data_IF_677006794609
#
_entry.id   IF_677006794609
#
_cell.length_a   1.000
_cell.length_b   1.000
_cell.length_c   1.000
_cell.angle_alpha   90.00
_cell.angle_beta   90.00
_cell.angle_gamma   90.00
#
_symmetry.space_group_name_H-M   'P 1'
#
loop_
_entity.id
_entity.type
_entity.pdbx_description
1 polymer ?
#
# COMPACT_ATOMS: atom_id res chain seq x y z
N UNK A 1 53.79 42.09 37.62
CA UNK A 1 52.14 41.93 37.59
C UNK A 1 51.35 42.05 36.21
N UNK A 2 50.84 41.01 35.88
CA UNK A 2 49.78 40.67 34.94
C UNK A 2 50.76 40.71 33.19
N UNK A 3 50.15 39.85 32.51
CA UNK A 3 49.39 39.11 32.44
C UNK A 3 49.23 37.77 30.85
N UNK A 4 49.81 36.77 30.78
CA UNK A 4 49.44 36.19 29.70
C UNK A 4 48.02 35.54 29.32
N UNK A 5 47.73 36.07 28.07
CA UNK A 5 46.19 35.08 27.70
C UNK A 5 46.55 34.17 27.07
N UNK A 6 45.97 33.01 27.65
CA UNK A 6 45.64 32.01 27.10
C UNK A 6 44.44 31.22 26.36
N UNK A 7 44.96 31.54 24.98
CA UNK A 7 43.74 31.20 23.72
C UNK A 7 42.96 29.99 23.94
N UNK A 8 41.90 29.12 24.57
CA UNK A 8 41.74 27.92 24.70
C UNK A 8 40.90 27.56 23.31
N UNK A 9 41.16 27.32 22.41
CA UNK A 9 40.36 26.54 21.08
C UNK A 9 39.06 25.51 21.92
N UNK A 10 38.08 26.09 21.82
CA UNK A 10 37.04 24.71 22.03
C UNK A 10 37.06 24.49 20.34
N UNK A 11 37.05 22.93 20.00
CA UNK A 11 36.63 22.27 18.69
C UNK A 11 35.14 21.64 19.37
N UNK A 12 33.91 22.38 18.59
CA UNK A 12 33.23 21.66 18.94
C UNK A 12 32.64 20.60 17.78
N UNK A 13 32.42 19.37 18.62
CA UNK A 13 32.19 18.42 17.57
C UNK A 13 30.80 18.12 17.62
N UNK A 14 30.31 18.62 16.30
CA UNK A 14 28.86 18.54 15.72
C UNK A 14 28.85 17.04 14.94
N UNK A 15 27.91 15.95 16.31
CA UNK A 15 27.85 14.74 15.88
C UNK A 15 26.23 15.13 14.93
N UNK A 16 26.68 14.72 13.71
CA UNK A 16 25.45 14.53 12.26
C UNK A 16 25.31 13.29 12.67
N UNK A 17 24.39 13.31 13.36
CA UNK A 17 23.37 11.81 13.43
C UNK A 17 22.40 11.79 11.75
N UNK A 18 23.03 10.70 11.07
CA UNK A 18 22.77 10.53 9.70
C UNK A 18 21.36 9.50 10.48
N UNK A 19 20.26 10.01 10.36
CA UNK A 19 19.09 9.61 10.23
C UNK A 19 18.93 8.81 8.22
N UNK A 20 18.61 7.66 8.96
CA UNK A 20 19.00 6.77 7.17
C UNK A 20 17.73 7.15 6.26
N UNK A 21 17.78 7.84 5.53
CA UNK A 21 16.60 8.46 4.26
C UNK A 21 15.80 7.20 4.06
N UNK A 22 16.28 5.89 3.86
CA UNK A 22 14.97 4.87 3.85
C UNK A 22 14.21 4.28 4.75
N UNK A 23 14.36 4.89 5.86
CA UNK A 23 13.04 4.78 6.41
C UNK A 23 12.04 5.56 6.28
N UNK A 24 12.19 6.59 5.49
CA UNK A 24 11.12 7.66 5.97
C UNK A 24 10.03 7.42 4.42
N UNK A 25 9.97 6.50 3.56
CA UNK A 25 9.33 6.34 2.32
C UNK A 25 8.30 5.01 2.58
N UNK A 26 8.48 4.24 3.60
CA UNK A 26 8.19 2.74 4.08
C UNK A 26 6.71 3.63 4.58
N UNK A 27 5.45 3.16 3.84
CA UNK A 27 3.62 3.47 4.32
C UNK A 27 3.82 2.09 5.60
N UNK A 28 4.01 3.19 6.53
CA UNK A 28 3.57 2.68 8.17
C UNK A 28 1.69 2.44 8.30
N UNK A 29 1.04 2.63 7.43
CA UNK A 29 -0.40 3.04 7.17
C UNK A 29 -0.92 2.60 6.13
N UNK A 30 -2.12 2.26 5.60
CA UNK A 30 -2.96 2.61 4.18
C UNK A 30 -4.44 3.67 4.95
N UNK A 31 -4.62 4.14 4.33
CA UNK A 31 -5.93 5.76 4.43
C UNK A 31 -6.81 5.04 3.53
N UNK A 32 -8.03 4.82 3.95
CA UNK A 32 -8.86 4.23 3.32
C UNK A 32 -9.84 5.95 3.57
N UNK A 33 -9.75 6.86 2.08
CA UNK A 33 -10.16 7.99 1.50
C UNK A 33 -11.00 8.21 0.69
N UNK A 34 -11.67 9.65 0.28
CA UNK A 34 -12.29 9.64 -0.22
C UNK A 34 -14.30 9.84 -0.78
N UNK A 35 -14.61 8.92 -1.64
CA UNK A 35 -16.32 8.58 -1.62
C UNK A 35 -16.44 7.31 -0.49
N UNK A 36 -16.07 7.74 0.62
CA UNK A 36 -16.57 6.56 1.74
C UNK A 36 -17.11 7.72 2.97
N UNK A 37 -18.09 6.58 3.43
CA UNK A 37 -19.01 6.38 4.48
C UNK A 37 -18.10 6.85 6.00
N UNK A 38 -17.04 5.66 6.02
CA UNK A 38 -16.56 5.87 7.38
C UNK A 38 -14.97 5.48 6.67
N UNK A 39 -14.64 7.00 6.54
CA UNK A 39 -12.65 7.07 6.60
C UNK A 39 -11.80 5.93 7.23
N UNK A 40 -10.91 5.46 7.45
CA UNK A 40 -10.42 4.46 8.05
C UNK A 40 -8.72 4.60 7.61
N UNK A 41 -7.98 3.99 8.37
CA UNK A 41 -5.95 4.29 8.84
C UNK A 41 -5.96 2.75 9.55
N UNK A 42 -5.57 2.12 8.47
CA UNK A 42 -4.48 0.39 8.98
C UNK A 42 -3.45 0.92 9.23
N UNK A 43 -3.16 -0.19 10.05
CA UNK A 43 -1.79 -0.48 10.80
C UNK A 43 -2.09 -1.90 10.32
N UNK A 44 -0.34 -2.75 10.30
CA UNK A 44 -0.30 -4.44 9.99
C UNK A 44 -1.47 -4.94 11.53
N UNK A 45 -1.25 -4.35 12.62
CA UNK A 45 -2.03 -4.82 13.52
C UNK A 45 -3.58 -5.04 13.39
N UNK A 46 -4.03 -3.65 13.01
CA UNK A 46 -5.45 -3.60 12.57
C UNK A 46 -5.93 -4.52 11.42
N UNK A 47 -4.95 -5.03 10.41
CA UNK A 47 -5.36 -5.58 9.35
C UNK A 47 -4.82 -7.26 9.50
N UNK A 48 -4.42 -7.57 10.76
CA UNK A 48 -4.42 -8.99 11.19
C UNK A 48 -5.56 -9.25 11.79
N UNK A 49 -6.52 -8.19 12.28
CA UNK A 49 -7.81 -8.66 12.85
C UNK A 49 -8.83 -8.72 12.21
N UNK A 50 -8.80 -8.42 10.50
CA UNK A 50 -9.86 -8.64 9.84
C UNK A 50 -9.57 -10.06 9.02
N UNK A 51 -10.69 -10.98 8.05
CA UNK A 51 -10.75 -11.67 7.72
C UNK A 51 -9.62 -12.53 6.68
N UNK A 52 -8.58 -12.77 7.18
CA UNK A 52 -7.58 -12.90 6.44
C UNK A 52 -7.64 -13.75 5.37
N UNK A 53 -6.79 -13.65 4.37
CA UNK A 53 -7.00 -14.79 2.84
C UNK A 53 -5.48 -15.07 2.94
N UNK A 54 -4.69 -16.28 2.05
CA UNK A 54 -4.24 -16.68 2.03
C UNK A 54 -4.21 -17.02 0.69
N UNK A 55 -2.96 -17.30 0.00
CA UNK A 55 -2.88 -17.69 -1.35
C UNK A 55 -1.24 -17.94 -2.17
N UNK A 56 -1.13 -17.91 -3.52
CA UNK A 56 0.24 -18.57 -3.90
C UNK A 56 0.59 -20.22 -4.53
N UNK A 57 0.85 -20.62 -5.06
CA UNK A 57 1.93 -19.63 -5.95
C UNK A 57 1.70 -18.62 -6.88
N UNK A 58 2.26 -17.32 -7.17
CA UNK A 58 2.12 -16.80 -8.24
C UNK A 58 3.37 -15.93 -8.91
N UNK A 59 3.00 -15.92 -10.27
CA UNK A 59 4.41 -15.33 -10.95
C UNK A 59 3.86 -13.93 -10.90
N UNK A 60 4.83 -12.90 -10.48
CA UNK A 60 4.99 -11.15 -10.65
C UNK A 60 5.69 -11.28 -12.39
N UNK A 61 4.20 -10.84 -13.45
CA UNK A 61 5.03 -11.13 -14.59
C UNK A 61 4.95 -9.86 -15.26
N UNK A 62 5.77 -9.28 -15.86
CA UNK A 62 6.58 -7.78 -16.36
C UNK A 62 5.77 -7.55 -17.58
N UNK A 63 5.45 -6.42 -18.31
CA UNK A 63 4.58 -6.12 -19.34
C UNK A 63 5.61 -6.84 -20.69
N UNK A 64 6.62 -7.01 -20.29
CA UNK A 64 7.17 -8.02 -22.05
C UNK A 64 6.88 -10.01 -21.53
N UNK A 65 5.68 -10.11 -20.51
CA UNK A 65 5.99 -11.78 -20.47
C UNK A 65 7.07 -11.98 -19.43
N UNK A 66 7.86 -11.22 -18.91
CA UNK A 66 9.05 -11.95 -18.13
C UNK A 66 8.26 -12.07 -16.73
N UNK A 67 9.05 -13.31 -16.19
CA UNK A 67 8.67 -13.30 -14.23
C UNK A 67 9.75 -12.77 -14.29
N UNK A 68 9.64 -11.79 -13.21
CA UNK A 68 10.09 -11.07 -12.62
C UNK A 68 10.15 -11.29 -11.52
N UNK A 69 9.36 -12.13 -10.53
CA UNK A 69 9.71 -12.48 -8.96
C UNK A 69 8.65 -13.62 -8.54
N UNK A 70 8.63 -14.48 -8.08
CA UNK A 70 8.10 -15.59 -7.43
C UNK A 70 7.42 -15.30 -6.05
N UNK A 71 6.24 -15.36 -6.01
CA UNK A 71 5.60 -15.45 -4.48
C UNK A 71 5.28 -16.94 -4.11
N UNK A 72 5.32 -17.51 -3.19
CA UNK A 72 5.43 -18.73 -3.15
C UNK A 72 3.93 -18.78 -2.25
N UNK A 73 3.49 -18.21 -1.02
CA UNK A 73 2.90 -17.89 -0.38
C UNK A 73 2.87 -16.51 0.01
N UNK A 74 1.33 -15.94 0.40
CA UNK A 74 0.97 -14.87 0.78
C UNK A 74 0.19 -14.51 1.85
N UNK A 75 -0.23 -13.53 2.36
CA UNK A 75 -1.49 -13.33 3.20
C UNK A 75 -1.89 -11.79 3.88
N UNK A 76 -3.21 -11.81 3.52
CA UNK A 76 -3.49 -10.35 3.68
C UNK A 76 -4.95 -10.27 3.32
N UNK A 77 -5.56 -9.37 3.08
CA UNK A 77 -6.89 -9.25 2.98
C UNK A 77 -7.59 -9.07 1.88
N UNK A 78 -8.81 -8.79 0.99
CA UNK A 78 -9.23 -8.49 0.17
C UNK A 78 -9.62 -6.83 0.07
N UNK A 79 -9.32 -6.44 -1.14
CA UNK A 79 -9.79 -4.60 -1.62
C UNK A 79 -11.19 -4.85 -1.35
N UNK A 80 -12.12 -5.35 -1.36
CA UNK A 80 -13.63 -5.80 -1.75
C UNK A 80 -13.75 -5.82 -0.07
N UNK A 81 -13.29 -6.29 0.50
CA UNK A 81 -13.98 -6.45 1.96
C UNK A 81 -13.48 -5.18 2.67
N UNK A 82 -12.39 -4.54 2.42
CA UNK A 82 -12.40 -3.16 2.81
C UNK A 82 -12.85 -1.93 2.35
N UNK A 83 -13.62 -2.16 1.44
CA UNK A 83 -14.41 -0.92 0.75
C UNK A 83 -15.95 -1.49 0.64
N UNK A 84 -15.83 -2.46 1.72
CA UNK A 84 -17.79 -3.05 1.90
C UNK A 84 -17.87 -2.52 3.47
N UNK A 85 -16.01 -2.85 3.74
CA UNK A 85 -16.38 -2.33 5.21
C UNK A 85 -16.88 -0.75 5.73
N UNK A 86 -15.76 -0.05 5.22
CA UNK A 86 -16.11 1.75 4.65
C UNK A 86 -17.18 1.81 4.51
N UNK A 87 -17.93 1.28 3.64
CA UNK A 87 -19.05 1.51 2.67
C UNK A 87 -18.92 3.19 1.96
N UNK A 88 -19.13 2.66 0.40
CA UNK A 88 -19.29 3.79 -0.53
C UNK A 88 -20.11 4.71 -0.34
N UNK A 89 -19.67 5.72 -0.08
CA UNK A 89 -20.66 7.20 -0.63
C UNK A 89 -21.09 7.17 -2.08
N UNK A 90 -22.77 6.80 -2.50
CA UNK A 90 -23.32 6.90 -3.25
C UNK A 90 -24.18 7.81 -3.02
N UNK A 91 -24.67 8.55 -3.97
CA UNK A 91 -25.72 9.49 -3.83
C UNK A 91 -26.85 9.00 -4.28
N UNK A 92 -26.41 8.32 -5.58
CA UNK A 92 -27.53 7.07 -6.69
C UNK A 92 -26.68 5.55 -6.74
N UNK A 93 -27.40 5.09 -6.05
CA UNK A 93 -26.83 3.37 -6.11
C UNK A 93 -26.97 2.86 -8.06
N UNK A 94 -27.96 3.19 -8.31
CA UNK A 94 -27.70 2.99 -10.43
C UNK A 94 -26.30 3.82 -10.96
N UNK A 95 -25.28 4.14 -10.56
CA UNK A 95 -24.41 5.22 -10.99
C UNK A 95 -23.40 4.15 -10.66
N UNK A 96 -23.14 3.05 -9.51
CA UNK A 96 -22.29 1.97 -9.42
C UNK A 96 -21.02 1.94 -10.35
N UNK A 97 -21.38 2.70 -11.62
CA UNK A 97 -20.51 1.74 -12.83
C UNK A 97 -19.69 3.15 -13.09
N UNK A 98 -19.62 4.40 -12.20
CA UNK A 98 -19.41 5.65 -12.40
C UNK A 98 -18.26 5.52 -11.34
N UNK A 99 -18.16 4.72 -10.36
CA UNK A 99 -17.18 4.89 -9.31
C UNK A 99 -15.83 3.85 -9.64
N UNK A 100 -14.85 4.71 -9.03
CA UNK A 100 -13.20 4.12 -8.85
C UNK A 100 -12.69 4.12 -8.20
N UNK A 101 -11.37 2.97 -7.89
CA UNK A 101 -10.90 2.86 -6.52
C UNK A 101 -9.51 3.11 -7.29
N UNK A 102 -8.87 4.13 -6.37
CA UNK A 102 -7.32 4.46 -6.65
C UNK A 102 -6.46 3.85 -5.67
N UNK A 103 -5.72 3.01 -5.90
CA UNK A 103 -4.59 2.49 -5.02
C UNK A 103 -3.20 3.57 -5.32
N UNK A 104 -2.90 4.31 -4.45
CA UNK A 104 -1.65 4.75 -4.46
C UNK A 104 -0.67 4.49 -3.49
N UNK A 105 0.85 4.39 -3.94
CA UNK A 105 2.16 4.04 -3.38
C UNK A 105 2.38 5.32 -2.67
N UNK A 106 4.03 5.46 -1.75
CA UNK A 106 3.93 6.77 -1.30
C UNK A 106 4.92 7.50 -2.40
N UNK A 107 5.48 7.04 -3.37
CA UNK A 107 6.33 7.25 -4.46
C UNK A 107 5.12 7.50 -5.64
N UNK A 108 4.26 7.55 -5.26
CA UNK A 108 2.87 8.27 -6.63
C UNK A 108 2.48 6.82 -7.47
N UNK A 109 3.05 5.85 -7.42
CA UNK A 109 2.73 4.96 -8.00
C UNK A 109 1.34 4.32 -8.13
N UNK A 110 0.17 4.44 -8.91
CA UNK A 110 -1.13 4.40 -8.93
C UNK A 110 -1.55 3.25 -10.27
N UNK A 111 -2.37 2.70 -8.67
CA UNK A 111 -3.31 1.39 -9.99
C UNK A 111 -4.60 1.79 -9.99
N UNK A 112 -5.31 1.56 -10.91
CA UNK A 112 -7.54 2.02 -10.60
C UNK A 112 -7.98 1.13 -11.29
N UNK A 113 -8.92 0.87 -10.35
CA UNK A 113 -9.95 -0.03 -10.49
C UNK A 113 -11.69 0.79 -10.95
N UNK A 114 -12.18 -0.12 -11.92
CA UNK A 114 -13.39 0.16 -11.63
C UNK A 114 -14.06 -0.36 -10.83
N UNK A 115 -14.96 0.33 -9.83
CA UNK A 115 -15.74 -0.39 -8.87
C UNK A 115 -16.60 -1.41 -9.12
N UNK A 116 -17.51 -1.30 -10.09
CA UNK A 116 -18.25 -2.36 -10.85
C UNK A 116 -17.09 -3.98 -11.23
N UNK A 117 -15.96 -3.71 -11.44
CA UNK A 117 -15.10 -4.62 -11.68
C UNK A 117 -14.93 -5.21 -10.49
N UNK A 118 -14.43 -4.69 -9.42
CA UNK A 118 -14.47 -5.11 -8.02
C UNK A 118 -15.90 -6.01 -7.09
N UNK A 119 -16.62 -5.46 -7.46
CA UNK A 119 -18.29 -6.28 -7.41
C UNK A 119 -18.75 -7.41 -7.82
N UNK A 120 -18.53 -7.20 -9.73
CA UNK A 120 -19.18 -8.65 -10.37
C UNK A 120 -17.81 -9.15 -11.74
N UNK A 121 -16.48 -8.99 -11.28
CA UNK A 121 -15.95 -9.78 -11.98
C UNK A 121 -14.76 -10.29 -10.79
N UNK A 122 -14.53 -11.70 -11.31
CA UNK A 122 -13.83 -12.86 -10.23
C UNK A 122 -12.24 -11.91 -9.67
N UNK A 123 -11.91 -10.32 -10.03
CA UNK A 123 -11.16 -9.38 -9.37
C UNK A 123 -11.41 -9.12 -8.26
N UNK A 124 -12.36 -9.00 -7.57
CA UNK A 124 -13.13 -8.28 -6.37
C UNK A 124 -12.69 -9.70 -5.56
N UNK A 125 -12.58 -10.67 -5.91
CA UNK A 125 -12.39 -12.14 -5.15
C UNK A 125 -10.51 -12.25 -5.29
N UNK A 126 -10.02 -11.67 -6.03
CA UNK A 126 -8.22 -12.10 -5.91
C UNK A 126 -7.71 -10.03 -6.21
N UNK A 127 -8.02 -9.63 -5.65
CA UNK A 127 -7.09 -8.22 -5.19
C UNK A 127 -7.65 -8.37 -4.08
N UNK A 128 -6.05 -8.16 -3.64
CA UNK A 128 -5.37 -8.26 -2.10
C UNK A 128 -4.50 -7.61 -1.50
N UNK A 129 -4.55 -6.52 -0.21
CA UNK A 129 -3.82 -5.74 0.19
C UNK A 129 -2.91 -7.09 1.49
N UNK A 130 -1.65 -6.97 0.86
CA UNK A 130 -0.68 -8.03 1.84
C UNK A 130 -0.30 -7.19 2.57
N UNK A 131 0.28 -7.97 3.78
CA UNK A 131 1.41 -7.74 4.76
C UNK A 131 2.83 -8.94 5.07
N UNK A 132 2.28 -10.10 4.21
CA UNK A 132 2.81 -11.04 4.37
C UNK A 132 3.31 -11.66 3.00
N UNK A 133 4.73 -12.25 2.92
CA UNK A 133 4.75 -12.82 1.25
C UNK A 133 6.06 -14.00 2.09
N UNK A 134 5.93 -15.02 1.28
CA UNK A 134 6.36 -16.26 1.88
C UNK A 134 6.60 -17.00 3.05
N UNK A 135 5.47 -16.56 4.20
CA UNK A 135 5.60 -16.86 5.66
C UNK A 135 6.34 -15.64 6.24
N UNK A 136 6.95 -14.38 5.70
CA UNK A 136 7.56 -13.43 6.10
C UNK A 136 6.93 -12.36 6.01
N UNK A 137 6.83 -11.22 7.06
CA UNK A 137 6.74 -9.82 6.91
C UNK A 137 7.22 -8.85 5.83
N UNK A 138 6.41 -8.28 4.91
CA UNK A 138 6.97 -7.30 4.45
C UNK A 138 7.19 -6.57 4.63
N UNK A 139 8.88 -6.71 4.31
CA UNK A 139 9.94 -5.07 4.67
C UNK A 139 10.18 -3.81 3.29
N UNK A 140 10.69 -4.59 2.48
CA UNK A 140 11.47 -3.94 1.32
C UNK A 140 10.48 -3.34 0.21
N UNK A 141 9.00 -3.81 -0.02
CA UNK A 141 8.19 -3.22 -0.80
C UNK A 141 7.04 -2.77 -0.15
N UNK A 142 7.29 -2.36 1.18
CA UNK A 142 6.78 -1.23 2.11
C UNK A 142 5.71 -2.42 3.04
N UNK A 143 4.84 -2.13 4.15
CA UNK A 143 4.54 -2.83 5.12
C UNK A 143 3.56 -3.31 4.06
N UNK A 144 3.25 -2.71 3.39
CA UNK A 144 1.48 -3.23 2.57
C UNK A 144 2.03 -3.13 0.97
N UNK A 145 1.85 -4.17 0.37
CA UNK A 145 1.51 -4.47 -1.37
C UNK A 145 -0.01 -4.35 -1.61
N UNK A 146 -0.07 -4.06 -2.78
CA UNK A 146 -1.49 -4.60 -3.04
C UNK A 146 -1.23 -5.44 -4.88
N UNK A 147 -1.73 -6.58 -4.63
CA UNK A 147 -1.93 -7.63 -5.73
C UNK A 147 -2.65 -7.86 -6.12
N UNK A 148 -2.99 -8.27 -7.70
CA UNK A 148 -4.14 -8.94 -8.20
C UNK A 148 -3.62 -9.87 -9.18
N UNK A 149 -4.36 -11.03 -8.99
CA UNK A 149 -3.74 -12.38 -8.90
C UNK A 149 -4.42 -12.95 -10.41
N UNK A 150 -5.13 -12.20 -10.91
CA UNK A 150 -5.89 -12.96 -12.30
C UNK A 150 -5.28 -12.09 -13.05
N UNK A 151 -4.49 -10.89 -12.88
CA UNK A 151 -3.98 -10.01 -14.27
C UNK A 151 -2.96 -10.95 -15.07
N UNK A 152 -3.39 -10.60 -15.90
CA UNK A 152 -2.05 -11.25 -17.33
C UNK A 152 -0.28 -10.83 -17.04
N UNK A 153 -0.58 -9.21 -17.13
CA UNK A 153 0.47 -8.76 -16.33
C UNK A 153 0.46 -8.60 -14.89
N UNK A 154 0.61 -9.11 -13.90
CA UNK A 154 0.46 -9.00 -12.35
C UNK A 154 1.18 -7.83 -11.82
N UNK A 155 2.26 -7.20 -13.02
CA UNK A 155 3.52 -6.36 -12.20
C UNK A 155 2.40 -4.94 -12.82
N UNK A 156 1.69 -4.57 -13.61
CA UNK A 156 1.38 -3.33 -13.86
C UNK A 156 -0.24 -3.00 -12.35
N UNK A 157 -0.55 -4.15 -11.98
CA UNK A 157 -1.53 -3.55 -10.56
C UNK A 157 -0.66 -3.82 -9.75
N UNK A 158 0.40 -4.55 -9.63
CA UNK A 158 1.06 -4.67 -8.39
C UNK A 158 1.77 -3.56 -7.63
N UNK A 159 1.05 -3.02 -6.56
CA UNK A 159 1.51 -1.48 -5.96
C UNK A 159 2.07 -1.73 -4.64
N UNK A 160 3.90 -1.39 -4.89
CA UNK A 160 4.36 -1.43 -3.43
C UNK A 160 4.28 -0.78 -3.01
N UNK A 161 4.86 -0.12 -1.67
CA UNK A 161 4.79 1.30 -0.46
C UNK A 161 2.76 1.75 -0.40
N UNK A 162 1.90 0.74 -0.57
CA UNK A 162 0.86 1.24 -0.44
C UNK A 162 0.33 2.60 0.94
N UNK A 163 -0.20 3.06 0.31
CA UNK A 163 -0.52 4.07 1.64
C UNK A 163 -1.97 4.89 1.46
N UNK A 164 -2.40 4.72 0.46
CA UNK A 164 -3.78 5.41 0.53
C UNK A 164 -4.25 4.31 -0.66
N UNK A 165 -6.11 3.71 -0.05
CA UNK A 165 -6.92 3.71 -1.38
C UNK A 165 -7.95 4.47 -1.55
N UNK A 166 -8.28 5.35 -2.29
CA UNK A 166 -9.55 6.69 -2.60
C UNK A 166 -10.29 5.94 -3.04
N UNK A 167 -12.00 6.09 -3.31
CA UNK A 167 -12.81 5.96 -3.71
C UNK A 167 -12.94 7.54 -4.70
N UNK A 168 -13.42 7.44 -5.85
CA UNK A 168 -13.68 8.59 -6.57
C UNK A 168 -15.00 8.33 -7.37
N UNK A 169 -15.37 9.13 -8.15
CA UNK A 169 -16.52 9.39 -8.94
C UNK A 169 -16.13 10.13 -10.22
N UNK A 170 -16.41 9.30 -11.58
CA UNK A 170 -16.16 9.83 -13.05
C UNK A 170 -17.34 11.32 -12.79
N UNK A 171 -16.99 12.46 -13.67
CA UNK A 171 -17.98 13.15 -13.84
C UNK A 171 -19.01 13.10 -15.25
#
# INVERSE_FOLDING_TARGET
MSSRCSALLSVFFVLVSHSSLFAQNQSAQIKMTGLVKHPLSLTIDSLGHLPLKAGGPINIVGSSGQVRRVITSFRGVLLRDLLDRVGIDMANPKEKGKYYVIARATDGYTAVFAYNELLNNPTGQQTFILFEENGKPIVDDGAFVLLTVNDTVTGARHVKWLNQIEVRKVE
#
